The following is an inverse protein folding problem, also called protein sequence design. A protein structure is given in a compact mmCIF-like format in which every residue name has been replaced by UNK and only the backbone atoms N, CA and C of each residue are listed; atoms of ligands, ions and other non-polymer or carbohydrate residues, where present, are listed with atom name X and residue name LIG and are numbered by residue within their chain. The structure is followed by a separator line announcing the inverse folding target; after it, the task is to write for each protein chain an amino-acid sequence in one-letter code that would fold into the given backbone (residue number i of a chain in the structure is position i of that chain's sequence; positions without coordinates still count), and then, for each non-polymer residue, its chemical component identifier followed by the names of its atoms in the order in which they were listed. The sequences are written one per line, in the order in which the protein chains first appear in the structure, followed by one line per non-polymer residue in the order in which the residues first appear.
data_IF_123763061834
#
_entry.id   IF_123763061834
#
_cell.length_a   1.000
_cell.length_b   1.000
_cell.length_c   1.000
_cell.angle_alpha   90.00
_cell.angle_beta   90.00
_cell.angle_gamma   90.00
#
_symmetry.space_group_name_H-M   'P 1'
#
loop_
_entity.id
_entity.type
_entity.pdbx_description
1 polymer ?
#
# COMPACT_ATOMS: atom_id res chain seq x y z
N UNK A 1 5.24 3.62 1.75
CA UNK A 1 4.01 4.54 1.98
C UNK A 1 2.46 4.39 1.65
N UNK A 2 2.12 4.97 1.68
CA UNK A 2 0.84 5.47 0.88
C UNK A 2 0.93 6.31 -0.15
N UNK A 3 1.08 6.28 -1.64
CA UNK A 3 1.36 7.64 -2.71
C UNK A 3 2.74 7.16 -3.24
N UNK A 4 3.50 6.09 -2.69
CA UNK A 4 4.92 5.79 -3.31
C UNK A 4 4.53 5.01 -4.75
N UNK A 5 3.24 4.42 -4.87
CA UNK A 5 3.11 4.00 -6.03
C UNK A 5 1.70 4.33 -6.56
N UNK A 6 1.44 4.16 -7.50
CA UNK A 6 -0.07 4.64 -8.04
C UNK A 6 -0.96 4.02 -8.01
N UNK A 7 -1.76 4.08 -7.04
CA UNK A 7 -2.92 3.15 -6.76
C UNK A 7 -3.84 2.66 -7.72
N UNK A 8 -3.87 3.29 -9.49
CA UNK A 8 -4.85 3.36 -10.37
C UNK A 8 -4.39 2.04 -11.22
N UNK A 9 -2.97 1.71 -10.95
CA UNK A 9 -2.23 0.65 -11.47
C UNK A 9 -2.60 -0.90 -11.26
N UNK A 10 -2.75 -1.90 -12.54
CA UNK A 10 -3.74 -2.77 -11.92
C UNK A 10 -3.56 -3.58 -11.12
N UNK A 11 -2.07 -3.73 -10.75
CA UNK A 11 -0.99 -4.47 -9.68
C UNK A 11 -1.18 -4.02 -8.44
N UNK A 12 -1.69 -2.85 -8.22
CA UNK A 12 -1.98 -2.11 -6.93
C UNK A 12 -2.71 -2.93 -5.90
N UNK A 13 -2.45 -3.23 -4.91
CA UNK A 13 -3.20 -3.87 -4.11
C UNK A 13 -4.06 -3.24 -2.86
N UNK A 14 -3.51 -1.72 -3.57
CA UNK A 14 -3.80 -0.49 -2.11
C UNK A 14 -3.09 -0.64 -0.84
N UNK A 15 -3.18 0.37 -0.19
CA UNK A 15 -2.62 0.42 1.60
C UNK A 15 -3.12 0.07 2.80
N UNK A 16 -2.76 -0.72 2.84
CA UNK A 16 -2.70 -1.01 4.83
C UNK A 16 -2.51 -0.03 5.40
N UNK A 17 -3.19 -0.51 6.52
CA UNK A 17 -2.77 0.14 8.26
C UNK A 17 -3.34 -1.07 9.25
N UNK A 18 -4.15 -0.69 10.18
CA UNK A 18 -4.71 -1.44 10.55
C UNK A 18 -6.07 -1.82 10.56
N UNK A 19 -6.32 -0.65 9.29
CA UNK A 19 -7.45 -1.40 8.32
C UNK A 19 -6.91 -1.56 6.67
N UNK A 20 -7.14 -2.91 6.57
CA UNK A 20 -6.63 -3.13 5.08
C UNK A 20 -7.52 -3.74 3.58
N UNK A 21 -7.40 -3.40 2.85
CA UNK A 21 -8.03 -3.98 1.56
C UNK A 21 -8.10 -5.51 1.68
N UNK A 22 -8.69 -6.12 1.29
CA UNK A 22 -9.33 -7.89 1.25
C UNK A 22 -7.77 -8.06 0.52
N UNK A 23 -7.20 -7.42 -0.55
CA UNK A 23 -6.51 -8.11 -1.87
C UNK A 23 -5.14 -7.96 -0.97
N UNK A 24 -4.82 -6.55 -0.30
CA UNK A 24 -4.04 -7.26 1.19
C UNK A 24 -3.69 -8.06 1.33
N UNK A 25 -4.68 -8.48 2.45
CA UNK A 25 -4.34 -9.70 3.14
C UNK A 25 -4.50 -11.53 2.42
N UNK A 26 -5.20 -11.32 1.37
CA UNK A 26 -5.10 -12.07 0.21
C UNK A 26 -3.99 -12.28 -0.48
N UNK A 27 -2.84 -11.42 -0.27
CA UNK A 27 -1.69 -11.46 -1.23
C UNK A 27 -0.65 -11.54 -0.52
N UNK A 28 -0.56 -11.18 1.02
CA UNK A 28 -0.05 -11.23 1.70
C UNK A 28 -0.05 -12.33 2.49
N UNK A 29 -0.86 -13.20 2.31
CA UNK A 29 -1.54 -14.48 2.97
C UNK A 29 -0.62 -15.18 2.24
N UNK A 30 -0.89 -15.32 0.69
CA UNK A 30 -0.71 -16.10 -0.37
C UNK A 30 1.00 -16.25 -0.74
N UNK A 31 1.66 -15.39 -0.89
CA UNK A 31 3.02 -14.67 -1.17
C UNK A 31 3.99 -15.86 -0.60
N UNK A 32 4.58 -16.41 -1.37
CA UNK A 32 6.23 -17.13 -0.50
C UNK A 32 7.02 -15.93 0.10
N UNK A 33 7.23 -15.30 -1.15
CA UNK A 33 8.16 -13.70 -1.30
C UNK A 33 8.03 -12.98 -1.30
N UNK A 34 8.61 -11.76 -0.65
CA UNK A 34 8.05 -10.52 -0.22
C UNK A 34 8.96 -9.16 -0.89
N UNK A 35 8.38 -8.56 -1.47
CA UNK A 35 10.06 -7.37 -1.92
C UNK A 35 9.47 -5.89 -1.05
N UNK A 36 10.31 -5.80 0.15
CA UNK A 36 10.21 -4.47 0.68
C UNK A 36 11.30 -3.57 0.21
N UNK A 37 10.33 -2.88 -0.57
CA UNK A 37 11.61 -1.65 -0.25
C UNK A 37 11.24 -0.01 0.45
N UNK A 38 11.84 0.53 0.29
CA UNK A 38 12.04 1.89 1.01
C UNK A 38 11.26 2.12 2.61
N UNK A 39 10.96 0.84 3.04
CA UNK A 39 10.44 0.50 4.62
C UNK A 39 11.53 -0.01 5.45
N UNK A 40 11.27 0.49 6.61
CA UNK A 40 12.13 0.12 7.81
C UNK A 40 11.28 -1.22 8.35
N UNK A 41 10.49 -2.08 7.41
CA UNK A 41 9.86 -3.35 8.19
C UNK A 41 9.77 -3.59 9.73
N UNK A 42 9.38 -2.04 10.38
CA UNK A 42 9.06 -2.16 11.39
C UNK A 42 7.86 -2.70 12.24
N UNK A 43 7.77 -4.03 12.96
CA UNK A 43 6.62 -4.19 13.76
C UNK A 43 6.14 -3.37 14.69
N UNK A 44 5.09 -2.58 14.38
CA UNK A 44 3.90 -1.56 15.30
C UNK A 44 2.41 -2.27 15.75
N UNK A 45 2.06 -1.38 16.87
CA UNK A 45 0.74 -2.08 17.07
C UNK A 45 -0.69 -1.69 16.33
N UNK A 46 0.13 -0.73 15.15
CA UNK A 46 -1.04 0.01 14.28
C UNK A 46 -0.88 -0.41 13.14
N UNK A 47 0.26 -1.55 12.42
CA UNK A 47 -0.10 -2.32 11.43
C UNK A 47 -0.07 -3.65 11.12
N UNK A 48 -0.19 -3.67 9.57
CA UNK A 48 -0.37 -5.42 9.45
C UNK A 48 1.44 -5.93 9.79
N UNK A 49 1.30 -7.33 10.44
CA UNK A 49 2.10 -7.94 10.38
C UNK A 49 2.52 -9.08 9.42
N UNK A 50 3.61 -9.07 8.79
CA UNK A 50 3.92 -10.07 8.01
C UNK A 50 3.90 -11.41 8.42
N UNK A 51 2.83 -12.67 7.62
CA UNK A 51 2.88 -13.85 7.97
C UNK A 51 4.43 -14.51 8.46
N UNK A 52 4.91 -15.24 9.34
CA UNK A 52 5.91 -16.10 9.66
C UNK A 52 6.24 -17.11 7.95
N UNK A 53 7.44 -17.54 7.34
CA UNK A 53 7.99 -18.58 6.83
C UNK A 53 7.88 -17.80 5.19
N UNK A 54 8.08 -16.44 5.41
CA UNK A 54 8.03 -15.82 4.37
C UNK A 54 9.19 -15.30 3.32
N UNK A 55 10.19 -15.55 2.62
CA UNK A 55 11.61 -15.24 2.30
C UNK A 55 11.13 -13.54 1.63
N UNK A 56 12.10 -12.67 2.61
CA UNK A 56 12.07 -11.60 2.78
C UNK A 56 13.49 -10.91 1.51
N UNK A 57 12.78 -10.08 0.94
CA UNK A 57 14.27 -9.61 -0.12
C UNK A 57 13.93 -7.75 0.67
N UNK A 58 14.72 -7.18 1.33
CA UNK A 58 14.78 -5.94 1.54
C UNK A 58 15.45 -4.96 1.39
N UNK A 59 15.12 -3.63 0.56
CA UNK A 59 16.05 -2.62 0.19
C UNK A 59 15.84 -1.40 0.82
N UNK A 60 16.26 -0.48 1.73
CA UNK A 60 16.79 0.34 2.41
C UNK A 60 17.78 1.27 2.28
N UNK A 61 17.72 2.16 2.97
CA UNK A 61 19.10 2.90 2.94
C UNK A 61 19.44 3.70 4.09
N UNK A 62 19.11 2.63 5.02
CA UNK A 62 19.59 2.49 6.68
C UNK A 62 20.18 1.19 7.15
N UNK A 63 21.31 1.27 7.60
CA UNK A 63 21.49 -0.57 7.97
C UNK A 63 21.15 -0.76 8.89
N UNK A 64 20.56 -0.15 9.78
CA UNK A 64 20.04 -0.45 11.12
C UNK A 64 18.61 -1.11 11.32
N UNK A 65 17.87 -0.86 10.20
CA UNK A 65 16.46 -1.20 9.42
C UNK A 65 17.10 -2.81 9.27
N UNK A 66 17.55 -3.41 9.07
CA UNK A 66 18.32 -4.82 8.05
C UNK A 66 18.00 -5.70 9.37
N UNK A 67 17.62 -6.93 9.33
CA UNK A 67 17.26 -8.03 10.63
C UNK A 67 16.47 -7.19 11.58
N UNK A 68 15.80 -6.18 11.78
CA UNK A 68 15.76 -5.41 12.96
C UNK A 68 14.40 -6.36 13.59
N UNK A 69 13.54 -6.10 12.59
CA UNK A 69 11.70 -7.05 13.23
C UNK A 69 11.74 -8.63 12.31
N UNK A 70 12.33 -8.56 10.76
CA UNK A 70 12.10 -9.55 10.66
C UNK A 70 13.48 -10.39 10.25
N UNK A 71 13.73 -11.35 10.10
CA UNK A 71 14.73 -12.33 9.04
C UNK A 71 14.41 -12.05 7.60
N UNK A 72 16.06 -11.19 7.48
CA UNK A 72 15.85 -10.89 5.64
C UNK A 72 16.86 -11.78 5.08
N UNK A 73 16.38 -12.49 3.85
CA UNK A 73 17.21 -13.67 3.06
C UNK A 73 18.15 -13.05 2.16
N UNK A 74 17.55 -11.89 1.69
CA UNK A 74 18.26 -10.59 1.19
C UNK A 74 18.33 -9.57 0.91
N UNK A 75 19.55 -8.95 1.48
CA UNK A 75 19.61 -7.48 1.90
C UNK A 75 19.86 -6.50 0.76
N UNK A 76 19.09 -5.49 0.56
CA UNK A 76 20.01 -4.80 -0.65
C UNK A 76 19.84 -2.97 -0.10
N UNK A 77 21.33 -2.73 0.42
CA UNK A 77 21.67 -1.31 1.04
C UNK A 77 21.86 -0.63 -0.10
N UNK A 78 20.97 0.54 -0.38
CA UNK A 78 21.19 1.67 -0.98
C UNK A 78 19.57 2.56 -1.21
N UNK A 79 20.15 3.42 -2.02
CA UNK A 79 18.67 4.39 -2.16
C UNK A 79 17.88 3.47 -3.66
N UNK A 80 16.65 3.68 -2.40
CA UNK A 80 15.52 2.66 -3.61
C UNK A 80 15.48 3.16 -5.22
N UNK A 81 15.88 4.16 -5.86
CA UNK A 81 15.74 4.49 -6.79
C UNK A 81 16.77 3.79 -7.79
N UNK A 82 18.25 3.79 -6.86
CA UNK A 82 19.50 3.12 -7.68
C UNK A 82 19.06 2.03 -8.12
N UNK A 83 18.63 1.46 -6.51
CA UNK A 83 18.66 -0.29 -6.56
C UNK A 83 17.78 -0.55 -7.38
N UNK A 84 16.73 -0.21 -7.93
CA UNK A 84 15.38 -0.76 -8.68
C UNK A 84 15.77 -0.52 -10.19
N UNK A 85 16.91 0.53 -10.72
CA UNK A 85 17.36 0.91 -11.70
C UNK A 85 18.04 -0.27 -11.88
N UNK A 86 19.21 -0.96 -11.36
CA UNK A 86 20.17 -1.87 -11.06
C UNK A 86 19.55 -2.65 -10.95
N UNK A 87 18.49 -3.46 -10.47
CA UNK A 87 17.43 -4.65 -10.79
C UNK A 87 16.92 -4.52 -12.20
N UNK A 88 16.42 -3.16 -12.62
CA UNK A 88 15.31 -3.64 -14.03
C UNK A 88 16.48 -3.82 -14.77
N UNK A 89 17.96 -3.34 -15.31
CA UNK A 89 19.51 -3.24 -15.85
C UNK A 89 19.66 -4.78 -15.78
N UNK A 90 19.78 -5.43 -14.47
CA UNK A 90 19.80 -6.61 -14.47
C UNK A 90 18.86 -7.64 -14.96
N UNK A 91 17.58 -7.64 -14.98
CA UNK A 91 16.26 -8.47 -15.47
C UNK A 91 16.55 -8.44 -16.84
N UNK A 92 16.77 -6.77 -17.47
CA UNK A 92 16.95 -6.36 -19.50
C UNK A 92 17.55 -7.29 -19.51
N UNK A 93 19.29 -7.80 -19.06
CA UNK A 93 20.51 -8.32 -19.55
C UNK A 93 20.28 -9.74 -19.22
N UNK A 94 19.59 -10.53 -18.68
CA UNK A 94 19.67 -11.82 -18.09
C UNK A 94 18.17 -12.42 -18.42
N UNK A 95 17.65 -11.84 -18.53
CA UNK A 95 15.87 -12.71 -19.16
C UNK A 95 15.14 -12.01 -20.35
N UNK A 96 15.17 -12.81 -21.18
CA UNK A 96 14.16 -12.65 -22.62
C UNK A 96 12.98 -12.68 -21.80
N UNK A 97 12.03 -11.77 -22.58
CA UNK A 97 10.58 -11.30 -22.48
C UNK A 97 9.75 -13.06 -22.67
N UNK A 98 9.30 -13.59 -21.23
CA UNK A 98 8.64 -15.10 -22.08
C UNK A 98 7.32 -14.54 -22.09
N UNK A 99 7.01 -15.15 -23.14
CA UNK A 99 5.02 -14.90 -23.16
C UNK A 99 3.95 -15.55 -21.83
N UNK A 100 4.54 -17.12 -21.65
CA UNK A 100 3.92 -16.85 -20.32
C UNK A 100 4.24 -16.48 -19.08
N UNK A 101 5.08 -15.55 -19.18
CA UNK A 101 5.13 -14.25 -17.83
C UNK A 101 3.78 -12.88 -17.98
N UNK A 102 3.49 -13.10 -19.57
CA UNK A 102 2.45 -12.11 -19.42
C UNK A 102 1.25 -12.48 -19.28
N UNK A 103 1.19 -13.99 -19.78
CA UNK A 103 -0.42 -14.36 -19.51
C UNK A 103 -1.01 -14.79 -17.52
N UNK A 104 0.41 -14.91 -17.24
CA UNK A 104 0.19 -14.81 -15.57
C UNK A 104 -0.17 -13.50 -15.18
N UNK A 105 0.73 -12.35 -15.97
CA UNK A 105 0.25 -10.92 -15.42
C UNK A 105 -1.06 -10.73 -15.45
N UNK A 106 -1.70 -11.03 -16.42
CA UNK A 106 -3.27 -11.02 -17.16
C UNK A 106 -4.12 -11.42 -16.17
N UNK A 107 -3.32 -13.14 -15.75
CA UNK A 107 -4.19 -14.05 -14.54
C UNK A 107 -4.40 -13.24 -13.42
N UNK A 108 -2.84 -12.26 -13.06
CA UNK A 108 -3.14 -11.65 -11.48
C UNK A 108 -4.09 -10.64 -11.51
N UNK A 109 -3.94 -9.58 -12.67
CA UNK A 109 -4.80 -8.81 -12.58
C UNK A 109 -5.91 -8.69 -12.73
N UNK A 110 -6.68 -10.19 -13.40
CA UNK A 110 -8.03 -10.25 -13.26
C UNK A 110 -8.31 -10.45 -11.69
N UNK A 111 -7.61 -11.40 -11.02
CA UNK A 111 -7.52 -11.79 -9.78
C UNK A 111 -7.52 -10.68 -9.43
N UNK A 112 -6.99 -9.60 -9.09
CA UNK A 112 -6.60 -8.15 -7.92
C UNK A 112 -7.88 -7.75 -8.48
N UNK A 113 -8.57 -7.52 -9.57
CA UNK A 113 -9.66 -6.57 -9.91
C UNK A 113 -10.89 -7.60 -9.48
N UNK A 114 -11.37 -8.38 -9.54
CA UNK A 114 -12.45 -9.47 -8.37
C UNK A 114 -12.59 -9.28 -7.50
N UNK A 115 -10.89 -9.41 -6.42
CA UNK A 115 -11.13 -9.41 -5.17
C UNK A 115 -11.65 -8.00 -4.74
N UNK A 116 -10.84 -6.66 -5.51
CA UNK A 116 -11.54 -4.90 -5.19
C UNK A 116 -12.78 -4.54 -5.13
N UNK A 117 -13.49 -5.42 -6.23
CA UNK A 117 -14.72 -5.76 -7.08
C UNK A 117 -15.48 -6.24 -5.81
N UNK A 118 -15.46 -7.48 -5.05
CA UNK A 118 -15.90 -8.07 -3.87
C UNK A 118 -16.23 -7.53 -2.61
N UNK A 119 -14.54 -6.89 -2.18
CA UNK A 119 -14.78 -6.06 -1.00
C UNK A 119 -15.25 -4.64 -1.16
N UNK A 120 -15.44 -3.35 -2.35
CA UNK A 120 -15.85 -2.34 -2.57
C UNK A 120 -17.58 -2.79 -2.28
N UNK A 121 -18.08 -3.83 -3.28
CA UNK A 121 -19.63 -4.64 -2.73
C UNK A 121 -19.94 -4.70 -1.21
N UNK A 122 -19.39 -5.50 -0.35
CA UNK A 122 -18.97 -5.10 1.12
C UNK A 122 -19.33 -4.13 1.65
N UNK A 123 -18.83 -2.95 2.12
CA UNK A 123 -18.69 -1.92 1.97
C UNK A 123 -19.67 -0.80 1.66
N UNK A 124 -20.22 -0.80 0.33
CA UNK A 124 -20.88 -0.49 -0.29
C UNK A 124 -21.88 0.40 0.30
N UNK A 125 -22.42 -0.39 1.47
CA UNK A 125 -23.51 -0.18 2.03
C UNK A 125 -23.08 1.23 3.06
N UNK A 126 -22.36 1.11 3.74
CA UNK A 126 -21.11 1.93 4.37
C UNK A 126 -20.76 3.72 3.72
N UNK A 127 -20.33 2.82 2.15
CA UNK A 127 -19.89 4.26 1.79
C UNK A 127 -21.10 5.15 0.65
N UNK A 128 -21.85 4.72 0.68
CA UNK A 128 -23.42 5.40 0.28
C UNK A 128 -24.39 5.26 1.17
N UNK A 129 -24.22 6.04 2.21
CA UNK A 129 -24.78 5.22 3.73
C UNK A 129 -25.55 6.56 3.98
N UNK A 130 -27.46 6.58 3.78
CA UNK A 130 -27.84 8.11 3.66
C UNK A 130 -28.61 8.41 5.45
N UNK A 131 -27.91 8.04 6.60
CA UNK A 131 -27.53 8.49 7.52
C UNK A 131 -27.13 9.56 7.85
N UNK A 132 -27.84 10.69 8.82
CA UNK A 132 -28.14 12.00 9.49
C UNK A 132 -27.89 11.63 10.91
N UNK A 133 -26.56 12.35 11.33
CA UNK A 133 -25.55 13.17 10.52
C UNK A 133 -24.65 11.99 10.09
N UNK A 134 -23.94 12.42 9.19
CA UNK A 134 -23.51 11.75 7.72
C UNK A 134 -22.87 10.77 8.47
N UNK A 135 -22.72 9.28 8.18
CA UNK A 135 -21.81 8.78 8.05
C UNK A 135 -20.03 8.67 7.08
N UNK A 136 -19.32 8.26 8.47
CA UNK A 136 -17.52 8.33 8.20
C UNK A 136 -17.09 8.16 6.94
N UNK A 137 -17.64 6.60 6.28
CA UNK A 137 -17.13 5.73 5.71
C UNK A 137 -18.08 6.63 4.21
N UNK A 138 -19.12 7.34 4.32
CA UNK A 138 -19.53 8.62 3.09
C UNK A 138 -18.90 9.14 3.17
N UNK A 139 -18.68 10.08 4.21
CA UNK A 139 -17.62 11.32 4.34
C UNK A 139 -16.35 11.31 3.06
N UNK A 140 -15.80 10.07 3.32
CA UNK A 140 -14.66 8.94 2.69
C UNK A 140 -14.63 9.49 1.50
N UNK A 141 -16.04 7.95 1.33
CA UNK A 141 -16.08 7.98 -0.35
C UNK A 141 -16.41 9.34 -1.42
N UNK A 142 -17.36 10.46 -0.45
CA UNK A 142 -17.50 12.21 -1.29
C UNK A 142 -16.28 12.56 -1.71
N UNK A 143 -15.25 12.08 -0.17
CA UNK A 143 -14.04 13.02 -0.86
C UNK A 143 -13.19 12.67 -1.58
N UNK A 144 -13.31 11.42 -1.67
CA UNK A 144 -12.37 10.11 -3.07
C UNK A 144 -12.89 11.02 -4.15
N UNK A 145 -14.38 10.76 -4.51
CA UNK A 145 -14.92 10.96 -5.80
C UNK A 145 -15.19 12.33 -5.92
N UNK A 146 -14.77 13.67 -5.52
CA UNK A 146 -14.50 14.63 -5.43
C UNK A 146 -13.41 15.80 -5.77
N UNK A 147 -12.52 15.15 -5.08
CA UNK A 147 -11.14 15.90 -5.10
C UNK A 147 -10.15 15.24 -6.86
N UNK A 148 -9.50 16.61 -6.95
CA UNK A 148 -8.85 16.40 -8.11
C UNK A 148 -7.65 15.42 -7.59
N UNK A 149 -7.71 14.19 -8.09
CA UNK A 149 -6.40 13.81 -7.59
C UNK A 149 -5.08 13.80 -7.67
N UNK A 150 -4.75 14.51 -9.06
CA UNK A 150 -3.12 15.01 -9.40
C UNK A 150 -2.73 16.43 -8.53
N UNK A 151 -3.86 16.96 -8.37
CA UNK A 151 -3.50 18.20 -7.53
C UNK A 151 -4.24 18.29 -6.19
N UNK A 152 -4.51 17.46 -5.54
CA UNK A 152 -4.40 17.33 -4.36
C UNK A 152 -3.71 16.63 -3.32
N UNK A 153 -3.12 16.84 -2.31
CA UNK A 153 -2.59 16.64 -0.96
C UNK A 153 -3.59 15.95 0.19
N UNK A 154 -3.77 15.20 0.19
CA UNK A 154 -4.53 13.97 1.49
C UNK A 154 -3.68 13.83 2.25
N UNK A 155 -3.95 14.72 3.69
CA UNK A 155 -3.48 14.40 5.26
C UNK A 155 -4.87 14.07 6.32
N UNK A 156 -4.49 13.46 6.53
CA UNK A 156 -5.37 13.08 7.87
C UNK A 156 -5.00 13.09 9.04
N UNK A 157 -6.12 13.29 10.35
CA UNK A 157 -5.20 12.91 12.14
C UNK A 157 -5.02 11.44 12.27
N UNK A 158 -4.82 11.45 13.62
CA UNK A 158 -4.74 10.09 14.31
C UNK A 158 -5.97 9.67 14.45
N UNK A 159 -5.82 7.92 14.94
CA UNK A 159 -7.44 7.61 15.82
C UNK A 159 -8.29 7.36 13.85
N UNK A 160 -9.29 7.21 14.36
CA UNK A 160 -10.22 6.67 13.49
C UNK A 160 -10.23 7.49 11.67
N UNK A 161 -9.92 8.63 11.72
CA UNK A 161 -9.89 9.00 10.42
C UNK A 161 -8.96 8.30 9.55
N UNK A 162 -7.60 8.22 10.24
CA UNK A 162 -6.18 7.16 9.37
C UNK A 162 -7.28 5.98 8.98
N UNK A 163 -7.58 5.39 9.79
CA UNK A 163 -8.16 3.81 9.66
C UNK A 163 -9.35 4.31 8.54
N UNK A 164 -9.88 5.10 8.42
CA UNK A 164 -10.87 5.06 7.87
C UNK A 164 -10.55 5.51 6.34
N UNK A 165 -9.36 6.22 6.27
CA UNK A 165 -9.30 7.22 5.15
C UNK A 165 -8.16 6.22 4.27
N UNK A 166 -7.09 5.38 5.04
CA UNK A 166 -6.27 4.63 4.37
C UNK A 166 -6.48 3.97 3.25
N UNK A 167 -7.74 2.62 3.82
CA UNK A 167 -8.30 1.96 2.66
C UNK A 167 -8.67 2.28 1.58
N UNK A 168 -9.82 3.43 1.92
CA UNK A 168 -10.50 4.09 0.81
C UNK A 168 -10.33 5.33 -0.23
N UNK A 169 -9.61 6.36 0.14
CA UNK A 169 -8.58 7.14 -0.98
C UNK A 169 -7.73 6.74 -1.64
N UNK A 170 -7.49 7.08 -2.78
CA UNK A 170 -7.07 6.58 -4.07
C UNK A 170 -5.59 7.48 -3.90
N UNK A 171 -4.53 7.15 -3.89
CA UNK A 171 -3.40 8.18 -4.21
C UNK A 171 -2.72 7.53 -5.35
N UNK A 172 -2.69 8.63 -6.12
CA UNK A 172 -2.29 8.71 -7.83
C UNK A 172 -0.71 8.97 -8.04
N UNK A 173 -0.38 10.33 -7.22
CA UNK A 173 0.81 10.72 -7.64
C UNK A 173 2.06 10.86 -6.43
N UNK A 174 3.42 10.89 -6.44
CA UNK A 174 4.04 10.78 -5.52
C UNK A 174 3.77 11.63 -4.72
N UNK A 175 3.66 11.29 -3.21
CA UNK A 175 3.78 12.57 -2.21
C UNK A 175 2.52 12.69 -1.56
N UNK A 176 1.14 12.38 -2.60
CA UNK A 176 -0.31 13.35 -2.51
C UNK A 176 -1.00 12.65 -1.39
N UNK A 177 -0.29 11.49 -0.61
CA UNK A 177 -1.06 11.14 0.52
C UNK A 177 0.06 11.41 1.67
N UNK A 178 -0.28 11.99 2.58
CA UNK A 178 0.96 12.15 3.71
C UNK A 178 0.37 12.06 5.11
N UNK A 179 0.78 11.26 5.73
CA UNK A 179 0.67 10.67 7.17
C UNK A 179 1.62 11.02 8.12
N UNK A 180 1.67 10.57 9.52
CA UNK A 180 2.08 11.03 10.59
C UNK A 180 3.70 9.68 10.88
N UNK A 181 3.71 8.80 9.81
CA UNK A 181 4.37 7.73 9.55
C UNK A 181 4.07 6.71 11.25
N UNK A 182 4.88 5.96 11.40
CA UNK A 182 4.57 5.39 12.71
C UNK A 182 4.27 5.93 14.36
N UNK A 183 4.37 7.43 14.52
CA UNK A 183 3.74 7.77 15.52
C UNK A 183 1.99 8.03 15.50
N UNK A 184 1.45 8.93 16.67
CA UNK A 184 0.05 9.12 16.28
C UNK A 184 0.07 10.42 17.06
N UNK A 185 -0.03 11.32 16.27
CA UNK A 185 0.18 12.51 16.18
C UNK A 185 -1.06 13.10 16.49
N UNK A 186 -2.04 13.33 17.40
CA UNK A 186 -3.49 14.12 17.52
C UNK A 186 -3.44 15.42 17.29
N UNK A 187 -4.04 16.21 16.19
CA UNK A 187 -4.14 17.26 15.50
C UNK A 187 -3.11 17.57 14.43
N UNK A 188 -2.48 16.64 14.13
CA UNK A 188 -1.47 16.76 12.76
C UNK A 188 -2.31 16.87 11.52
N UNK A 189 -3.38 16.63 11.24
CA UNK A 189 -4.47 17.00 9.92
C UNK A 189 -4.48 18.71 9.92
N UNK A 190 -4.41 19.19 10.95
CA UNK A 190 -4.37 20.91 10.94
C UNK A 190 -2.90 21.51 10.59
N UNK A 191 -2.25 21.41 11.38
CA UNK A 191 -0.99 22.44 11.38
C UNK A 191 -0.01 22.39 9.85
N UNK A 192 -0.44 20.77 8.92
CA UNK A 192 0.41 21.19 7.95
C UNK A 192 -0.26 22.00 6.88
#
# INVERSE_FOLDING_TARGET
GKSSFDERNPLSLGSANRTAPKTVWKYLGDSDTIFAIGSSLTITNYGITIPSGKNIIHSTNNYEDINKDYDVEVSLLGDSKLVLQKMIECIKNNYSKNIASLEKKNIVMSEIKKVKEEWASEWNTLLNSPMNPINPYRLVNEINNNIDHENTIVTHDAGHPRDQMMPFITATTPGSYIGWGKSTHLGYGIPL
#
